data_IF_883506977664
#
_entry.id   IF_883506977664
#
_cell.length_a   1.000
_cell.length_b   1.000
_cell.length_c   1.000
_cell.angle_alpha   90.00
_cell.angle_beta   90.00
_cell.angle_gamma   90.00
#
_symmetry.space_group_name_H-M   'P 1'
#
loop_
_entity.id
_entity.type
_entity.pdbx_description
1 polymer ?
#
# COMPACT_ATOMS: atom_id res chain seq x y z
N UNK A 1 4.76 13.79 -4.60
CA UNK A 1 3.38 13.19 -5.01
C UNK A 1 2.85 12.72 -3.98
N UNK A 2 1.71 12.89 -3.92
CA UNK A 2 0.85 12.09 -3.02
C UNK A 2 0.09 10.97 -2.79
N UNK A 3 0.58 9.47 -2.35
CA UNK A 3 -0.16 8.26 -2.70
C UNK A 3 -0.96 8.42 -1.64
N UNK A 4 -2.09 7.28 -1.60
CA UNK A 4 -2.82 6.52 -0.51
C UNK A 4 -2.65 5.43 -0.89
N UNK A 5 -3.08 4.29 -0.28
CA UNK A 5 -3.13 2.89 -0.13
C UNK A 5 -4.33 2.30 0.81
N UNK A 6 -4.55 1.42 0.34
CA UNK A 6 -6.12 1.17 1.19
C UNK A 6 -6.59 -0.21 0.76
N UNK A 7 -6.84 -0.76 2.03
CA UNK A 7 -7.43 -2.43 1.96
C UNK A 7 -8.61 -2.70 2.97
N UNK A 8 -9.48 -3.36 2.31
CA UNK A 8 -10.41 -3.70 3.54
C UNK A 8 -10.50 -4.76 4.18
N UNK A 9 -10.28 -5.57 5.34
CA UNK A 9 -10.64 -6.35 6.06
C UNK A 9 -11.68 -7.31 6.38
N UNK A 10 -12.36 -8.25 6.25
CA UNK A 10 -13.40 -8.20 6.91
C UNK A 10 -12.87 -8.89 8.17
N UNK A 11 -13.47 -8.89 9.43
CA UNK A 11 -14.02 -8.97 10.84
C UNK A 11 -14.31 -10.36 10.79
N UNK A 12 -15.36 -10.38 10.11
CA UNK A 12 -16.45 -11.86 10.34
C UNK A 12 -16.66 -12.46 9.28
N UNK A 13 -16.26 -13.44 8.77
CA UNK A 13 -16.30 -14.68 7.91
C UNK A 13 -17.66 -14.50 7.30
N UNK A 14 -19.09 -14.55 8.12
CA UNK A 14 -20.77 -14.66 7.51
C UNK A 14 -21.08 -13.14 7.21
N UNK A 15 -20.18 -12.17 7.52
CA UNK A 15 -20.69 -10.69 6.53
C UNK A 15 -19.63 -10.21 5.46
N UNK A 16 -18.70 -11.37 4.86
CA UNK A 16 -17.73 -10.48 4.15
C UNK A 16 -17.93 -10.70 3.01
N UNK A 17 -17.36 -9.72 2.03
CA UNK A 17 -17.11 -9.53 1.06
C UNK A 17 -16.36 -10.50 0.26
N UNK A 18 -16.23 -10.89 -0.79
CA UNK A 18 -15.12 -11.57 -1.72
C UNK A 18 -14.13 -10.17 -1.55
N UNK A 19 -12.76 -10.72 -1.66
CA UNK A 19 -11.41 -9.79 -1.73
C UNK A 19 -11.64 -9.05 -3.21
N UNK A 20 -11.43 -10.03 -4.36
CA UNK A 20 -11.37 -8.89 -5.66
C UNK A 20 -12.61 -7.79 -5.73
N UNK A 21 -14.27 -8.53 -5.03
CA UNK A 21 -15.20 -7.37 -5.08
C UNK A 21 -15.11 -6.59 -3.70
N UNK A 22 -14.59 -6.71 -2.59
CA UNK A 22 -14.11 -5.66 -1.82
C UNK A 22 -12.96 -4.58 -2.89
N UNK A 23 -12.13 -4.87 -3.39
CA UNK A 23 -10.92 -4.18 -4.27
C UNK A 23 -11.71 -3.08 -5.39
N UNK A 24 -12.72 -3.98 -6.21
CA UNK A 24 -13.73 -3.58 -6.94
C UNK A 24 -14.62 -2.13 -6.25
N UNK A 25 -14.93 -2.46 -5.36
CA UNK A 25 -15.57 -1.47 -4.81
C UNK A 25 -14.74 -0.33 -4.48
N UNK A 26 -13.81 -0.79 -3.34
CA UNK A 26 -13.03 0.75 -3.31
C UNK A 26 -12.16 1.67 -4.05
N UNK A 27 -11.97 0.71 -5.23
CA UNK A 27 -11.74 1.37 -6.50
C UNK A 27 -12.47 2.32 -7.28
N UNK A 28 -13.81 1.46 -7.33
CA UNK A 28 -15.08 2.59 -8.03
C UNK A 28 -15.08 3.65 -6.88
N UNK A 29 -15.33 3.51 -5.98
CA UNK A 29 -15.36 4.74 -4.61
C UNK A 29 -14.43 5.86 -5.19
N UNK A 30 -13.28 5.42 -5.07
CA UNK A 30 -11.81 6.00 -5.25
C UNK A 30 -11.86 6.67 -6.39
N UNK A 31 -11.86 6.18 -7.55
CA UNK A 31 -12.34 7.14 -8.77
C UNK A 31 -13.39 8.37 -8.33
N UNK A 32 -14.31 8.29 -7.40
CA UNK A 32 -14.78 9.76 -6.98
C UNK A 32 -13.68 11.04 -6.82
N UNK A 33 -12.88 10.81 -6.09
CA UNK A 33 -11.43 11.18 -5.64
C UNK A 33 -10.43 11.68 -6.60
N UNK A 34 -10.16 10.78 -7.59
CA UNK A 34 -9.11 10.87 -8.45
C UNK A 34 -8.92 10.25 -9.60
N UNK A 35 -9.23 10.63 -10.85
CA UNK A 35 -8.96 9.33 -11.45
C UNK A 35 -7.49 8.35 -11.91
N UNK A 36 -6.26 9.16 -10.82
CA UNK A 36 -5.35 8.26 -10.60
C UNK A 36 -5.53 7.05 -9.87
N UNK A 37 -6.07 5.85 -10.18
CA UNK A 37 -6.45 4.74 -9.15
C UNK A 37 -5.65 3.57 -9.96
N UNK A 38 -5.61 2.60 -9.30
CA UNK A 38 -4.85 1.37 -9.50
C UNK A 38 -4.92 0.26 -8.54
N UNK A 39 -4.89 -1.15 -8.84
CA UNK A 39 -4.85 -2.41 -7.72
C UNK A 39 -3.91 -2.99 -8.51
N UNK A 40 -2.91 -2.77 -6.95
CA UNK A 40 -1.79 -3.47 -6.74
C UNK A 40 -2.02 -4.60 -5.86
N UNK A 41 -1.86 -6.00 -6.10
CA UNK A 41 -1.88 -7.15 -5.67
C UNK A 41 -3.05 -7.06 -4.43
N UNK A 42 -3.18 -7.09 -3.48
CA UNK A 42 -4.22 -6.98 -2.16
C UNK A 42 -4.56 -5.45 -2.06
N UNK A 43 -3.89 -4.24 -2.64
CA UNK A 43 -4.02 -2.94 -2.19
C UNK A 43 -4.95 -2.12 -3.52
N UNK A 44 -5.93 -1.27 -3.16
CA UNK A 44 -5.87 -0.45 -3.89
C UNK A 44 -4.52 1.13 -3.57
N UNK A 45 -4.23 1.69 -4.73
CA UNK A 45 -3.40 2.82 -4.50
C UNK A 45 -4.17 3.77 -5.58
N UNK A 46 -4.15 5.06 -4.85
CA UNK A 46 -4.36 6.37 -5.68
C UNK A 46 -3.57 7.51 -5.37
N UNK A 47 -3.24 7.98 -6.70
CA UNK A 47 -2.56 9.22 -6.40
C UNK A 47 -3.32 10.78 -6.42
N UNK A 48 -3.56 11.39 -5.41
CA UNK A 48 -4.33 12.23 -5.16
C UNK A 48 -3.70 13.77 -4.83
N UNK A 49 -2.40 14.33 -5.40
CA UNK A 49 -2.36 15.77 -5.81
C UNK A 49 -2.74 16.47 -6.73
N UNK A 50 -3.00 15.81 -7.63
CA UNK A 50 -3.77 16.90 -8.60
C UNK A 50 -5.22 16.95 -7.80
N UNK A 51 -6.09 16.00 -7.02
CA UNK A 51 -7.25 16.48 -6.69
C UNK A 51 -7.67 17.32 -5.29
N UNK A 52 -5.75 17.40 -4.34
CA UNK A 52 -6.17 17.89 -3.55
C UNK A 52 -6.73 19.17 -3.17
N UNK A 53 -6.92 20.25 -4.07
CA UNK A 53 -7.69 21.75 -4.26
C UNK A 53 -9.04 21.66 -3.98
N UNK A 54 -9.28 20.92 -4.94
CA UNK A 54 -11.11 20.53 -4.96
C UNK A 54 -11.65 19.83 -3.38
N UNK A 55 -10.93 19.15 -3.01
CA UNK A 55 -11.08 18.43 -1.65
C UNK A 55 -10.42 19.18 -0.47
N UNK A 56 -10.08 20.56 -0.61
CA UNK A 56 -9.71 21.14 0.42
C UNK A 56 -8.50 20.52 1.32
N UNK A 57 -8.09 19.80 0.89
CA UNK A 57 -6.48 19.29 1.17
C UNK A 57 -6.49 18.27 1.67
N UNK A 58 -5.99 17.32 2.23
CA UNK A 58 -5.10 15.67 2.10
C UNK A 58 -5.95 15.54 3.20
N UNK A 59 -6.31 16.20 4.42
CA UNK A 59 -7.24 15.75 5.53
C UNK A 59 -8.66 15.47 5.21
N UNK A 60 -9.23 16.62 4.78
CA UNK A 60 -10.27 16.50 4.05
C UNK A 60 -11.05 15.51 3.60
N UNK A 61 -9.76 15.35 2.26
CA UNK A 61 -9.71 14.12 1.14
C UNK A 61 -10.01 12.78 2.24
N UNK A 62 -8.88 12.42 2.78
CA UNK A 62 -9.16 11.39 3.17
C UNK A 62 -10.18 11.29 4.86
N UNK A 63 -10.79 12.17 5.11
CA UNK A 63 -12.03 12.00 5.78
C UNK A 63 -13.24 11.06 5.22
N UNK A 64 -13.37 12.67 4.02
CA UNK A 64 -14.45 12.18 3.16
C UNK A 64 -14.17 10.98 2.81
N UNK A 65 -13.20 10.37 2.18
CA UNK A 65 -12.80 9.26 1.47
C UNK A 65 -12.88 8.03 2.84
N UNK A 66 -12.52 7.97 3.40
CA UNK A 66 -12.82 7.14 4.57
C UNK A 66 -14.45 7.03 5.13
N UNK A 67 -15.38 8.23 4.96
CA UNK A 67 -17.02 7.88 5.17
C UNK A 67 -17.74 7.34 3.94
N UNK A 68 -17.37 7.63 2.99
CA UNK A 68 -17.43 7.17 1.40
C UNK A 68 -17.81 5.31 1.62
N UNK A 69 -16.72 5.06 2.01
CA UNK A 69 -16.13 3.91 2.46
C UNK A 69 -16.73 3.33 3.08
N UNK A 70 -16.73 3.84 4.50
CA UNK A 70 -17.52 3.05 5.26
C UNK A 70 -19.15 3.19 5.57
N UNK A 71 -19.90 4.04 4.47
CA UNK A 71 -20.98 4.64 3.93
C UNK A 71 -21.46 3.15 3.35
N UNK A 72 -20.78 2.50 2.17
CA UNK A 72 -20.50 1.64 1.59
C UNK A 72 -20.77 0.14 1.84
N UNK A 73 -19.64 -0.02 3.11
CA UNK A 73 -20.00 -0.93 3.54
C UNK A 73 -21.03 -1.49 5.07
N UNK A 74 -21.54 -0.38 5.36
CA UNK A 74 -22.41 -0.45 6.57
C UNK A 74 -23.94 -0.57 5.42
N UNK A 75 -23.74 0.03 4.04
CA UNK A 75 -25.26 -0.15 3.73
C UNK A 75 -25.05 -1.59 2.81
N UNK A 76 -24.26 -1.74 2.74
CA UNK A 76 -24.62 -3.21 1.85
C UNK A 76 -24.36 -4.60 3.52
N UNK A 77 -24.55 -4.27 4.43
CA UNK A 77 -24.29 -5.46 6.11
C UNK A 77 -23.41 -6.00 6.29
N UNK A 78 -22.07 -5.65 5.15
CA UNK A 78 -20.83 -5.40 5.23
C UNK A 78 -19.76 -5.40 6.79
N UNK A 79 -19.13 -6.24 7.84
CA UNK A 79 -18.34 -5.69 8.57
C UNK A 79 -16.94 -6.21 7.77
N UNK A 80 -16.03 -4.56 7.77
CA UNK A 80 -14.95 -4.81 6.86
C UNK A 80 -13.91 -3.33 8.17
N UNK A 81 -13.31 -3.66 8.01
CA UNK A 81 -11.85 -2.36 8.73
C UNK A 81 -11.03 -2.01 7.65
N UNK A 82 -11.43 -1.01 7.22
CA UNK A 82 -11.02 -0.22 6.16
C UNK A 82 -9.15 0.71 6.85
N UNK A 83 -8.44 -0.14 5.89
CA UNK A 83 -6.59 -0.01 6.66
C UNK A 83 -6.74 1.17 5.96
N UNK A 84 -6.23 2.11 5.86
CA UNK A 84 -4.86 2.92 5.08
C UNK A 84 -4.00 3.35 5.47
N UNK A 85 -3.22 3.79 4.65
CA UNK A 85 -1.62 4.56 4.76
C UNK A 85 -1.24 5.50 3.32
N UNK A 86 -0.36 6.61 3.83
CA UNK A 86 0.26 7.42 2.98
C UNK A 86 1.31 7.82 2.68
N UNK A 87 1.86 8.08 1.60
CA UNK A 87 3.17 7.81 1.19
C UNK A 87 3.51 8.85 0.32
N UNK A 88 4.70 9.18 -0.06
CA UNK A 88 5.60 9.97 -1.15
C UNK A 88 5.07 9.27 -2.73
N UNK A 89 5.09 8.07 -2.28
CA UNK A 89 5.34 6.77 -3.50
C UNK A 89 3.88 5.55 -3.23
N UNK A 90 3.58 5.01 -4.54
CA UNK A 90 2.97 3.75 -3.85
C UNK A 90 3.40 3.02 -3.33
N UNK A 91 4.83 2.26 -3.86
CA UNK A 91 5.18 1.57 -2.84
C UNK A 91 5.47 1.73 -1.39
N UNK A 92 6.07 2.80 -1.16
CA UNK A 92 6.00 3.20 -0.05
C UNK A 92 4.47 3.28 0.77
N UNK A 93 3.52 3.61 0.56
CA UNK A 93 2.42 3.59 0.97
C UNK A 93 1.37 1.88 0.75
N UNK A 94 2.03 0.60 -0.25
CA UNK A 94 1.79 0.01 -0.03
C UNK A 94 2.79 -0.88 1.18
N UNK A 95 3.70 -0.76 1.39
CA UNK A 95 4.64 -0.89 2.19
C UNK A 95 3.68 -0.86 3.43
N UNK A 96 3.49 0.73 4.02
CA UNK A 96 3.08 1.05 4.93
C UNK A 96 1.71 0.09 5.37
N UNK A 97 1.19 0.21 4.26
CA UNK A 97 -0.75 -0.60 4.72
C UNK A 97 -0.39 -2.01 4.87
N UNK A 98 0.70 -2.45 4.48
CA UNK A 98 0.98 -3.96 5.02
C UNK A 98 2.11 -4.53 6.47
N UNK A 99 2.37 -3.15 6.74
CA UNK A 99 2.28 -2.83 8.57
C UNK A 99 1.46 -2.94 9.26
N UNK A 100 0.56 -1.56 8.84
CA UNK A 100 -0.20 -1.70 9.92
C UNK A 100 -1.83 -2.79 9.54
N UNK A 101 -1.69 -3.46 8.51
CA UNK A 101 -2.48 -4.14 8.08
C UNK A 101 -2.16 -5.79 9.05
N UNK A 102 -0.97 -6.22 9.40
CA UNK A 102 -0.42 -7.23 10.20
C UNK A 102 0.14 -6.42 11.67
N UNK A 103 -0.72 -5.34 11.95
CA UNK A 103 -0.64 -4.48 13.28
C UNK A 103 0.71 -4.22 14.05
N UNK A 104 1.58 -4.28 13.12
CA UNK A 104 2.97 -3.96 13.54
C UNK A 104 2.92 -2.28 13.47
N UNK A 105 4.34 -1.52 13.85
CA UNK A 105 4.51 -0.37 14.22
C UNK A 105 5.41 0.23 12.70
N UNK A 106 4.25 1.42 12.09
CA UNK A 106 5.36 1.77 11.63
C UNK A 106 6.53 2.67 11.90
N UNK A 107 7.88 2.32 10.50
CA UNK A 107 8.97 3.05 11.60
C UNK A 107 9.10 4.21 11.47
N UNK A 108 10.17 5.07 11.89
CA UNK A 108 9.90 6.64 11.40
C UNK A 108 10.32 7.06 10.36
N UNK A 109 11.83 5.96 9.54
CA UNK A 109 12.41 6.29 8.60
C UNK A 109 11.85 5.13 7.49
N UNK A 110 11.65 5.19 5.96
CA UNK A 110 11.36 4.75 5.34
C UNK A 110 12.28 3.61 5.17
N UNK A 111 14.05 3.76 5.18
CA UNK A 111 14.80 3.26 5.50
C UNK A 111 14.61 1.89 6.13
N UNK A 112 13.87 2.09 7.31
CA UNK A 112 13.67 0.93 8.34
C UNK A 112 12.45 0.01 7.96
N UNK A 113 11.49 0.37 7.13
CA UNK A 113 11.02 -0.40 6.76
C UNK A 113 11.67 -1.92 6.28
N UNK A 114 10.59 -2.67 6.97
CA UNK A 114 11.13 -4.07 6.44
C UNK A 114 11.58 -4.49 5.11
N UNK A 115 12.23 -5.55 4.74
CA UNK A 115 12.18 -5.82 3.21
C UNK A 115 11.09 -6.25 2.57
N UNK A 116 10.32 -7.23 3.50
CA UNK A 116 9.48 -8.34 2.90
C UNK A 116 8.40 -7.05 3.13
N UNK A 117 8.14 -5.90 3.12
CA UNK A 117 6.88 -4.87 3.01
C UNK A 117 6.91 -4.72 1.03
N UNK A 118 8.61 -4.82 0.46
CA UNK A 118 8.24 -4.23 -1.12
C UNK A 118 8.02 -5.75 -1.92
N UNK A 119 7.22 -6.40 -2.27
CA UNK A 119 6.90 -7.60 -3.26
C UNK A 119 7.37 -7.60 -4.36
N UNK A 120 8.68 -7.15 -4.69
CA UNK A 120 10.05 -7.36 -5.48
C UNK A 120 11.12 -8.00 -4.68
N UNK A 121 10.87 -7.98 -3.51
CA UNK A 121 11.93 -8.90 -2.40
C UNK A 121 11.01 -10.19 -2.30
N UNK A 122 10.09 -10.66 -2.39
CA UNK A 122 9.36 -12.38 -2.26
C UNK A 122 10.16 -12.95 -3.12
N UNK A 123 10.39 -13.22 -4.11
CA UNK A 123 11.21 -14.22 -4.87
C UNK A 123 12.80 -14.37 -4.44
N UNK A 124 13.18 -14.03 -3.40
CA UNK A 124 14.82 -13.12 -2.82
C UNK A 124 14.65 -13.46 -1.37
N UNK A 125 13.60 -13.12 -0.46
CA UNK A 125 13.54 -13.44 0.77
C UNK A 125 14.71 -14.35 1.66
N UNK A 126 14.24 -15.33 1.31
CA UNK A 126 15.06 -16.48 2.19
C UNK A 126 16.98 -16.35 1.65
N UNK A 127 17.13 -15.56 0.58
CA UNK A 127 18.48 -15.09 0.34
C UNK A 127 19.18 -13.92 0.77
N UNK A 128 17.74 -13.16 1.04
CA UNK A 128 18.22 -11.76 1.46
C UNK A 128 18.61 -11.98 2.71
N UNK A 129 17.39 -12.37 3.76
CA UNK A 129 17.44 -12.44 5.22
C UNK A 129 18.92 -13.73 5.55
N UNK A 130 18.89 -15.00 4.71
CA UNK A 130 20.13 -15.51 5.01
C UNK A 130 21.58 -14.50 5.04
N UNK A 131 21.80 -13.15 4.05
CA UNK A 131 22.69 -12.54 3.91
C UNK A 131 22.78 -10.98 5.29
N UNK A 132 21.64 -11.17 6.20
CA UNK A 132 21.72 -10.21 7.01
C UNK A 132 20.90 -8.83 6.39
N UNK A 133 20.34 -8.75 4.78
CA UNK A 133 19.52 -7.86 4.49
C UNK A 133 18.07 -8.11 5.20
N UNK A 134 17.24 -6.83 5.84
CA UNK A 134 16.07 -7.14 6.63
C UNK A 134 15.42 -5.90 6.56
N UNK A 135 16.03 -4.61 5.94
CA UNK A 135 15.44 -3.49 5.50
C UNK A 135 15.40 -3.07 4.49
N UNK A 136 14.90 -1.93 4.29
CA UNK A 136 14.98 -1.25 2.72
C UNK A 136 16.27 -0.37 2.70
N UNK A 137 16.99 -0.09 3.65
CA UNK A 137 17.88 0.33 4.14
C UNK A 137 19.02 -0.57 3.76
N UNK A 138 19.36 -1.58 3.93
CA UNK A 138 20.05 -2.45 4.03
C UNK A 138 20.22 -3.00 2.67
N UNK A 139 19.04 -3.09 1.58
CA UNK A 139 19.01 -3.13 0.41
C UNK A 139 19.60 -1.59 -0.23
N UNK A 140 19.05 -0.81 0.09
CA UNK A 140 19.47 0.41 -0.93
C UNK A 140 21.21 0.27 -0.38
N UNK A 141 21.74 -0.16 0.41
CA UNK A 141 23.33 -0.07 0.83
C UNK A 141 24.32 -1.26 0.01
N UNK A 142 23.74 -1.95 -0.56
CA UNK A 142 23.60 -3.37 -1.62
C UNK A 142 23.99 -2.45 -2.79
N UNK A 143 25.62 -2.49 -3.52
CA UNK A 143 25.88 -2.29 -4.64
C UNK A 143 24.95 -2.79 -5.94
N UNK A 144 24.25 -1.90 -6.62
CA UNK A 144 23.22 -1.30 -7.52
C UNK A 144 23.31 -2.33 -8.19
N UNK A 145 24.62 -2.54 -9.27
CA UNK A 145 24.68 -3.99 -10.39
C UNK A 145 24.57 -5.08 -9.60
N UNK A 146 25.17 -5.16 -8.55
CA UNK A 146 25.11 -6.92 -7.62
C UNK A 146 23.61 -7.00 -7.65
N UNK A 147 22.85 -6.40 -7.29
CA UNK A 147 21.67 -6.26 -7.03
C UNK A 147 20.67 -6.91 -8.67
N UNK A 148 20.91 -5.93 -9.40
CA UNK A 148 20.44 -6.18 -10.70
C UNK A 148 20.83 -7.57 -11.28
N UNK A 149 22.03 -8.23 -11.04
CA UNK A 149 22.65 -9.47 -11.49
C UNK A 149 22.08 -10.25 -10.74
N UNK A 150 22.20 -10.35 -9.17
CA UNK A 150 21.67 -11.23 -8.45
C UNK A 150 20.20 -11.29 -8.13
N UNK A 151 19.70 -10.61 -8.06
CA UNK A 151 18.33 -10.47 -7.33
C UNK A 151 16.91 -10.09 -8.83
N UNK A 152 17.83 -9.57 -10.08
CA UNK A 152 17.18 -9.19 -10.96
C UNK A 152 16.60 -7.83 -11.49
N UNK A 153 16.08 -7.38 -12.58
CA UNK A 153 15.87 -5.54 -12.82
C UNK A 153 14.72 -5.21 -12.17
N UNK A 154 13.52 -6.04 -12.06
CA UNK A 154 12.80 -5.99 -11.50
C UNK A 154 12.65 -5.48 -9.64
N UNK A 155 13.48 -5.96 -9.04
CA UNK A 155 13.68 -5.37 -7.33
C UNK A 155 14.90 -4.70 -7.40
N UNK A 156 15.36 -3.88 -8.32
CA UNK A 156 16.12 -2.74 -8.53
C UNK A 156 15.08 -1.53 -8.57
N UNK A 157 14.54 -1.78 -10.10
CA UNK A 157 13.84 -0.85 -10.56
C UNK A 157 12.25 -0.65 -9.14
N UNK A 158 11.89 -1.64 -8.55
CA UNK A 158 11.20 -1.26 -7.18
C UNK A 158 11.69 -0.42 -6.14
N UNK A 159 13.29 -0.95 -6.17
CA UNK A 159 14.03 -0.23 -4.84
C UNK A 159 13.72 1.70 -5.59
N UNK A 160 14.22 2.06 -6.74
CA UNK A 160 14.28 3.11 -7.26
C UNK A 160 12.88 4.13 -7.55
N UNK A 161 12.04 3.45 -6.88
CA UNK A 161 10.52 3.86 -7.36
C UNK A 161 9.98 4.20 -6.12
N UNK A 162 10.41 3.50 -5.14
CA UNK A 162 10.13 3.49 -3.87
C UNK A 162 10.49 4.79 -3.04
#
# INVERSE_FOLDING_TARGET
>A
MRWIALQACSIEPATSMDEAAAQQAICAISLGFTPRVAVCGSAVVMEVSGSLRLFGGLLKLAALLEAHLQAFFKQNSLVAQIIRAQAATSLIAIGRLNLLRSRQKLPAHVADMPMRTLAATYPHLAVLERTGCRTWGDLLSLPRDGVARRFGAPLLAALDQA
#
